data_IF_197449588202
#
_entry.id   IF_197449588202
#
_cell.length_a   1.000
_cell.length_b   1.000
_cell.length_c   1.000
_cell.angle_alpha   90.00
_cell.angle_beta   90.00
_cell.angle_gamma   90.00
#
_symmetry.space_group_name_H-M   'P 1'
#
loop_
_entity.id
_entity.type
_entity.pdbx_description
1 polymer ?
#
# COMPACT_ATOMS: atom_id res chain seq x y z
N UNK A 1 -24.76 -20.68 -52.38
CA UNK A 1 -25.39 -20.46 -51.08
C UNK A 1 -24.32 -19.56 -50.49
N UNK A 2 -25.46 -18.66 -49.65
CA UNK A 2 -24.86 -17.10 -49.14
C UNK A 2 -23.61 -17.62 -47.63
N UNK A 3 -23.00 -16.90 -48.02
CA UNK A 3 -22.34 -16.16 -46.80
C UNK A 3 -22.49 -15.69 -45.86
N UNK A 4 -21.97 -15.95 -44.24
CA UNK A 4 -22.66 -15.08 -42.95
C UNK A 4 -21.22 -15.64 -42.01
N UNK A 5 -20.30 -14.52 -42.39
CA UNK A 5 -19.68 -14.60 -41.66
C UNK A 5 -20.14 -13.85 -40.04
N UNK A 6 -20.13 -14.70 -39.02
CA UNK A 6 -20.70 -14.15 -37.37
C UNK A 6 -19.56 -13.07 -37.02
N UNK A 7 -19.45 -12.12 -36.82
CA UNK A 7 -18.54 -10.78 -36.14
C UNK A 7 -18.91 -11.03 -34.98
N UNK A 8 -18.34 -12.35 -34.10
CA UNK A 8 -18.65 -11.97 -32.61
C UNK A 8 -17.42 -10.74 -31.99
N UNK A 9 -18.40 -9.59 -31.90
CA UNK A 9 -17.73 -8.45 -30.84
C UNK A 9 -17.45 -9.21 -29.21
N UNK A 10 -16.09 -9.21 -29.45
CA UNK A 10 -15.42 -8.84 -27.80
C UNK A 10 -15.34 -7.54 -27.39
N UNK A 11 -16.42 -7.54 -26.38
CA UNK A 11 -16.52 -6.11 -25.95
C UNK A 11 -15.19 -6.54 -24.83
N UNK A 12 -14.30 -5.88 -24.81
CA UNK A 12 -13.08 -6.00 -23.72
C UNK A 12 -13.70 -4.74 -22.55
N UNK A 13 -14.30 -5.03 -21.60
CA UNK A 13 -14.36 -4.57 -21.15
C UNK A 13 -13.06 -4.47 -19.73
N UNK A 14 -12.69 -3.25 -20.08
CA UNK A 14 -11.71 -2.58 -19.34
C UNK A 14 -11.68 -2.19 -18.14
N UNK A 15 -12.01 -3.33 -17.07
CA UNK A 15 -11.83 -3.70 -15.49
C UNK A 15 -10.99 -2.97 -15.48
N UNK A 16 -10.65 -1.55 -14.87
CA UNK A 16 -9.79 -0.74 -14.40
C UNK A 16 -9.72 -1.27 -13.21
N UNK A 17 -8.71 -2.49 -12.73
CA UNK A 17 -7.97 -3.22 -11.84
C UNK A 17 -6.96 -2.40 -11.11
N UNK A 18 -7.87 -1.69 -9.47
CA UNK A 18 -7.11 -1.13 -8.58
C UNK A 18 -5.37 -1.65 -8.80
N UNK A 19 -4.72 -0.75 -8.60
CA UNK A 19 -3.31 -0.49 -8.26
C UNK A 19 -3.14 -1.93 -7.08
N UNK A 20 -2.49 -2.77 -7.99
CA UNK A 20 -1.69 -3.55 -6.98
C UNK A 20 -0.85 -3.51 -5.52
N UNK A 21 -0.96 -3.92 -4.33
CA UNK A 21 -0.06 -3.65 -3.49
C UNK A 21 0.91 -4.19 -3.87
N UNK A 22 2.21 -3.38 -3.55
CA UNK A 22 3.72 -3.78 -3.39
C UNK A 22 4.45 -4.18 -2.31
N UNK A 23 4.65 -5.23 -1.80
CA UNK A 23 5.27 -6.11 -0.48
C UNK A 23 6.27 -4.94 -0.37
N UNK A 24 6.49 -4.92 1.18
CA UNK A 24 7.36 -4.11 1.75
C UNK A 24 8.35 -5.16 2.51
N UNK A 25 7.25 -5.93 3.34
CA UNK A 25 8.18 -6.40 4.27
C UNK A 25 7.17 -7.28 4.87
N UNK A 26 7.84 -8.37 5.57
CA UNK A 26 7.16 -9.45 6.42
C UNK A 26 8.30 -10.02 8.15
N UNK A 27 6.94 -9.98 8.69
CA UNK A 27 7.87 -10.24 10.00
C UNK A 27 7.87 -10.94 11.41
N UNK A 28 8.02 -11.89 11.80
CA UNK A 28 7.06 -11.97 13.61
C UNK A 28 5.63 -12.20 12.88
N UNK A 29 5.28 -12.88 11.52
CA UNK A 29 4.01 -12.99 11.48
C UNK A 29 2.95 -11.43 10.60
N UNK A 30 3.75 -10.66 11.14
CA UNK A 30 3.31 -9.54 10.45
C UNK A 30 3.82 -9.04 8.83
N UNK A 31 3.02 -8.86 8.30
CA UNK A 31 3.52 -8.38 6.92
C UNK A 31 2.77 -7.21 6.83
N UNK A 32 3.56 -6.31 5.58
CA UNK A 32 3.55 -5.26 5.36
C UNK A 32 3.62 -5.03 3.85
N UNK A 33 2.84 -4.39 3.24
CA UNK A 33 2.65 -4.00 1.77
C UNK A 33 2.05 -2.83 1.53
N UNK A 34 2.41 -1.88 0.60
CA UNK A 34 2.07 -0.10 0.45
C UNK A 34 1.06 0.01 -1.37
N UNK A 35 0.48 0.70 -1.43
CA UNK A 35 0.24 1.29 -3.07
C UNK A 35 0.22 2.63 -2.65
N UNK A 36 0.08 3.32 -4.17
CA UNK A 36 -0.23 4.59 -4.48
C UNK A 36 -1.50 4.75 -5.11
N UNK A 37 -2.81 6.01 -4.05
CA UNK A 37 -3.94 5.94 -4.25
C UNK A 37 -3.58 7.43 -5.39
N UNK A 38 -4.02 7.94 -6.46
CA UNK A 38 -3.86 9.10 -7.01
C UNK A 38 -5.47 9.38 -7.46
N UNK A 39 -5.90 10.18 -6.59
CA UNK A 39 -6.85 10.92 -7.32
C UNK A 39 -7.04 12.37 -7.74
N UNK A 40 -8.07 11.87 -8.56
CA UNK A 40 -8.30 13.81 -9.45
C UNK A 40 -8.14 14.92 -8.60
N UNK A 41 -7.84 15.94 -8.81
CA UNK A 41 -7.68 17.14 -7.72
C UNK A 41 -7.41 17.07 -6.33
N UNK A 42 -7.06 16.01 -5.92
CA UNK A 42 -6.49 15.29 -4.59
C UNK A 42 -4.79 15.30 -4.72
N UNK A 43 -4.23 15.45 -3.29
CA UNK A 43 -2.75 14.92 -3.76
C UNK A 43 -2.86 13.37 -3.38
N UNK A 44 -1.50 12.40 -3.88
CA UNK A 44 -1.53 11.21 -3.94
C UNK A 44 -1.06 11.00 -2.30
N UNK A 45 -1.82 9.68 -2.35
CA UNK A 45 -1.66 8.81 -0.82
C UNK A 45 -1.06 7.83 -1.18
N UNK A 46 -0.14 7.49 0.22
CA UNK A 46 0.21 6.13 0.21
C UNK A 46 -0.21 5.72 1.08
N UNK A 47 -0.94 4.60 1.01
CA UNK A 47 -1.99 3.47 1.42
C UNK A 47 -1.27 2.58 1.65
N UNK A 48 -1.38 2.02 2.93
CA UNK A 48 -0.39 0.89 3.39
C UNK A 48 -1.12 -0.61 3.88
N UNK A 49 -1.08 -1.66 3.84
CA UNK A 49 -1.80 -2.75 4.56
C UNK A 49 -0.95 -3.81 5.07
N UNK A 50 -1.53 -3.99 6.37
CA UNK A 50 -0.85 -4.94 7.26
C UNK A 50 -1.43 -5.77 7.53
N UNK A 51 -0.74 -6.95 7.68
CA UNK A 51 -1.53 -8.16 7.92
C UNK A 51 -1.29 -8.80 9.09
N UNK A 52 -1.67 -9.20 10.18
CA UNK A 52 -1.27 -9.53 11.61
C UNK A 52 -1.87 -11.34 11.02
N UNK A 53 -1.21 -12.50 10.78
CA UNK A 53 -1.53 -13.85 10.63
C UNK A 53 -1.09 -14.69 11.92
N UNK A 54 -1.02 -14.10 12.99
CA UNK A 54 -0.55 -14.60 14.26
C UNK A 54 -2.02 -14.72 14.55
N UNK A 55 -1.87 -15.66 15.91
CA UNK A 55 -2.84 -15.78 16.85
C UNK A 55 -3.03 -14.65 18.05
N UNK A 56 -1.71 -14.23 17.93
CA UNK A 56 -1.28 -13.25 19.34
C UNK A 56 -1.11 -11.75 18.48
N UNK A 57 -1.72 -10.65 19.52
CA UNK A 57 -2.10 -9.31 18.83
C UNK A 57 -0.43 -8.93 18.91
N UNK A 58 -0.25 -7.41 18.33
CA UNK A 58 1.49 -7.26 18.08
C UNK A 58 1.55 -5.53 17.79
N UNK A 59 2.41 -5.15 18.44
CA UNK A 59 2.73 -3.80 18.50
C UNK A 59 3.48 -3.54 17.26
N UNK A 60 3.41 -2.89 16.31
CA UNK A 60 4.24 -2.71 15.07
C UNK A 60 4.69 -0.89 15.13
N UNK A 61 6.18 -1.24 15.26
CA UNK A 61 6.54 -0.02 14.19
C UNK A 61 7.52 0.30 13.28
N UNK A 62 7.26 1.11 12.34
CA UNK A 62 7.54 1.42 10.89
C UNK A 62 7.99 2.49 10.53
N UNK A 63 9.20 2.74 9.86
CA UNK A 63 9.47 4.01 9.38
C UNK A 63 9.49 3.23 7.81
N UNK A 64 9.38 4.20 7.05
CA UNK A 64 9.23 4.16 5.37
C UNK A 64 9.96 5.93 4.98
N UNK A 65 10.96 5.44 4.10
CA UNK A 65 11.72 6.02 3.46
C UNK A 65 11.11 6.44 1.89
N UNK A 66 10.87 8.00 1.40
CA UNK A 66 10.38 7.71 -0.18
C UNK A 66 11.43 8.45 -0.56
N UNK A 67 12.07 7.67 -1.72
CA UNK A 67 13.12 8.30 -2.56
C UNK A 67 12.35 8.44 -4.05
N UNK A 68 12.91 9.55 -4.67
CA UNK A 68 12.65 10.48 -6.28
C UNK A 68 14.25 10.63 -6.66
N UNK A 69 14.46 10.14 -7.74
CA UNK A 69 15.64 10.12 -8.37
C UNK A 69 16.99 9.65 -7.51
N UNK A 70 17.33 8.78 -6.97
CA UNK A 70 18.02 8.15 -5.68
C UNK A 70 18.15 8.96 -4.71
N UNK A 71 17.35 10.41 -4.43
CA UNK A 71 17.24 11.18 -3.12
C UNK A 71 16.15 10.64 -2.15
N UNK A 72 16.38 10.77 -1.05
CA UNK A 72 15.14 10.91 0.25
C UNK A 72 14.61 12.05 0.48
N UNK A 73 13.51 11.91 -0.15
CA UNK A 73 12.39 13.24 -0.30
C UNK A 73 11.73 13.02 1.09
N UNK A 74 10.89 12.35 1.87
CA UNK A 74 10.41 12.16 2.54
C UNK A 74 10.40 10.75 3.70
N UNK A 75 10.30 11.10 4.91
CA UNK A 75 10.37 10.38 5.64
C UNK A 75 8.62 9.85 6.64
N UNK A 76 8.14 8.80 6.62
CA UNK A 76 7.25 8.28 7.23
C UNK A 76 7.27 7.45 8.29
N UNK A 77 6.58 7.74 9.78
CA UNK A 77 7.13 7.44 11.00
C UNK A 77 5.49 6.30 11.00
N UNK A 78 5.30 5.03 11.72
CA UNK A 78 4.03 4.70 12.28
C UNK A 78 4.51 3.82 13.56
N UNK A 79 3.77 4.04 14.74
CA UNK A 79 3.31 3.00 15.39
C UNK A 79 2.09 2.80 15.98
N UNK A 80 1.57 1.48 15.61
CA UNK A 80 0.29 0.77 15.99
C UNK A 80 -0.07 -0.93 16.50
N UNK A 81 -0.74 -0.98 16.91
CA UNK A 81 -1.36 -2.12 17.61
C UNK A 81 -2.24 -2.67 16.51
N UNK A 82 -1.60 -3.65 16.22
CA UNK A 82 -2.84 -4.98 15.45
C UNK A 82 -2.93 -5.79 15.99
N UNK A 83 -4.11 -6.45 15.98
CA UNK A 83 -4.68 -7.67 16.72
C UNK A 83 -4.76 -8.95 15.96
N UNK A 84 -5.01 -9.91 16.71
CA UNK A 84 -4.58 -11.13 16.02
C UNK A 84 -5.87 -11.42 15.10
N UNK A 85 -5.16 -12.09 13.79
CA UNK A 85 -5.80 -12.63 12.76
C UNK A 85 -6.58 -11.17 11.71
N UNK A 86 -6.18 -9.92 11.98
CA UNK A 86 -6.53 -8.91 11.48
C UNK A 86 -5.87 -8.01 10.45
N UNK A 87 -6.41 -7.90 9.78
CA UNK A 87 -5.93 -6.85 8.19
C UNK A 87 -6.22 -5.33 8.45
N UNK A 88 -5.18 -4.35 8.48
CA UNK A 88 -5.40 -2.97 8.54
C UNK A 88 -4.80 -2.52 6.63
N UNK A 89 -6.08 -1.88 6.32
CA UNK A 89 -6.05 -0.96 4.82
C UNK A 89 -6.38 -0.32 4.24
N UNK A 90 -4.79 0.65 4.49
CA UNK A 90 -5.41 2.22 4.21
C UNK A 90 -5.87 2.94 4.86
N UNK A 91 -7.09 3.50 4.32
CA UNK A 91 -8.04 4.55 4.76
C UNK A 91 -9.16 3.61 5.63
N UNK A 92 -9.57 2.33 5.29
CA UNK A 92 -10.48 1.80 6.30
C UNK A 92 -10.11 1.84 8.21
N UNK A 93 -8.76 1.50 8.10
CA UNK A 93 -8.16 1.49 9.22
C UNK A 93 -6.81 2.29 9.90
N UNK A 94 -7.05 3.67 8.74
CA UNK A 94 -6.17 4.77 9.16
C UNK A 94 -4.52 4.71 9.42
N UNK A 95 -4.31 3.72 8.32
CA UNK A 95 -2.74 3.23 8.68
C UNK A 95 -1.93 3.74 6.16
N UNK A 96 -2.22 4.94 6.63
CA UNK A 96 -2.04 5.87 5.18
C UNK A 96 -1.29 6.99 5.32
N UNK A 97 -0.44 7.63 4.67
CA UNK A 97 0.17 9.13 4.31
C UNK A 97 0.10 9.77 3.22
N UNK A 98 0.18 11.01 3.52
CA UNK A 98 -0.16 12.30 2.16
C UNK A 98 1.23 12.92 2.55
N UNK A 99 2.01 12.43 1.42
CA UNK A 99 3.34 13.30 1.47
C UNK A 99 3.03 14.82 1.40
N UNK A 100 4.33 15.73 1.93
CA UNK A 100 3.92 17.01 1.91
C UNK A 100 4.91 17.44 0.96
N UNK A 101 6.11 16.85 0.72
CA UNK A 101 7.04 17.46 0.03
C UNK A 101 7.25 16.45 -1.44
N UNK A 102 7.04 15.76 -1.70
CA UNK A 102 6.77 14.66 -2.96
C UNK A 102 5.27 15.04 -3.60
N UNK A 103 5.47 15.57 -4.76
CA UNK A 103 4.63 15.36 -5.66
C UNK A 103 3.93 14.97 -6.06
N UNK A 104 2.12 15.02 -6.37
CA UNK A 104 1.35 13.98 -7.40
C UNK A 104 2.29 13.46 -8.63
N UNK A 105 2.44 14.52 -9.41
CA UNK A 105 3.61 13.88 -10.60
C UNK A 105 4.39 13.20 -10.18
N UNK A 106 5.62 13.55 -9.27
CA UNK A 106 6.55 12.63 -8.67
C UNK A 106 6.14 11.43 -8.32
N UNK A 107 4.94 11.37 -7.76
CA UNK A 107 4.55 10.17 -6.75
C UNK A 107 4.03 9.37 -8.22
N UNK A 108 3.32 9.30 -9.01
CA UNK A 108 3.34 8.81 -10.00
C UNK A 108 4.67 7.96 -11.35
N UNK A 109 5.64 9.01 -11.08
CA UNK A 109 7.25 8.53 -11.50
C UNK A 109 7.20 7.12 -11.20
N UNK A 110 7.93 6.31 -12.42
CA UNK A 110 8.58 4.87 -12.36
C UNK A 110 9.75 5.54 -11.72
N UNK A 111 10.34 6.60 -11.22
CA UNK A 111 11.75 6.72 -10.35
C UNK A 111 11.32 7.22 -8.75
N UNK A 112 9.59 7.19 -8.65
CA UNK A 112 9.48 6.89 -6.93
C UNK A 112 9.94 5.04 -6.56
N UNK A 113 10.21 5.65 -5.25
CA UNK A 113 10.33 4.31 -4.68
C UNK A 113 10.18 4.46 -3.01
N UNK A 114 9.77 3.49 -2.23
CA UNK A 114 8.99 3.29 -0.82
C UNK A 114 10.23 2.33 -0.46
N UNK A 115 10.99 2.21 0.50
CA UNK A 115 11.52 1.74 1.21
C UNK A 115 11.21 1.68 2.60
N UNK A 116 10.83 0.30 3.35
CA UNK A 116 10.95 0.03 4.34
C UNK A 116 11.94 0.31 5.33
N UNK A 117 12.48 1.37 6.33
CA UNK A 117 13.97 1.30 6.63
C UNK A 117 14.11 1.16 7.86
N UNK A 118 12.21 0.97 8.86
CA UNK A 118 12.57 0.27 10.08
C UNK A 118 11.31 -0.68 9.88
N UNK A 119 11.12 -2.07 10.79
CA UNK A 119 10.39 -2.86 10.73
C UNK A 119 10.54 -3.67 12.19
N UNK A 120 9.24 -3.56 12.86
CA UNK A 120 10.02 -3.88 14.55
C UNK A 120 8.51 -4.28 14.89
N UNK A 121 8.47 -5.64 14.96
CA UNK A 121 7.18 -5.86 15.78
C UNK A 121 7.40 -6.70 16.60
N UNK A 122 6.66 -6.70 17.97
CA UNK A 122 6.82 -7.21 19.20
C UNK A 122 5.21 -7.44 19.98
N UNK A 123 5.68 -8.74 20.66
CA UNK A 123 3.79 -9.01 21.27
C UNK A 123 3.21 -7.96 21.64
N UNK A 124 2.07 -7.58 21.68
CA UNK A 124 1.04 -6.94 22.45
C UNK A 124 0.11 -7.99 23.43
N UNK A 125 -0.13 -7.33 24.34
CA UNK A 125 -1.22 -8.38 25.06
C UNK A 125 -2.72 -8.22 24.24
N UNK A 126 -3.03 -6.91 24.13
CA UNK A 126 -4.48 -6.60 23.77
C UNK A 126 -4.03 -5.03 22.98
N UNK A 127 -4.84 -5.42 21.55
CA UNK A 127 -4.80 -3.79 21.02
C UNK A 127 -6.01 -3.32 21.55
N UNK A 128 -6.29 -2.28 21.65
CA UNK A 128 -7.59 -1.45 21.60
C UNK A 128 -8.45 -1.45 20.60
#
# INVERSE_FOLDING_TARGET
>A
MNRLPIFAAFLFLAACKAPQFTQAGNKDGVAVSYRWNHREGKPSELLLKLVNADSTSHRVTMGLDIHFQALTVEQFHADTCIPAGRTFNGKLNGIYFIPQVLTTEQAKSPDTQVDLTEFTVTPAGKCP
#
